data_IF_943181285859
#
_entry.id   IF_943181285859
#
_cell.length_a   1.000
_cell.length_b   1.000
_cell.length_c   1.000
_cell.angle_alpha   90.00
_cell.angle_beta   90.00
_cell.angle_gamma   90.00
#
_symmetry.space_group_name_H-M   'P 1'
#
loop_
_entity.id
_entity.type
_entity.pdbx_description
1 polymer ?
#
# COMPACT_ATOMS: atom_id res chain seq x y z
N UNK A 1 32.16 32.12 -22.86
CA UNK A 1 31.30 30.84 -22.03
C UNK A 1 31.53 30.64 -20.78
N UNK A 2 30.05 31.00 -19.96
CA UNK A 2 29.87 31.24 -18.70
C UNK A 2 29.44 29.38 -18.30
N UNK A 3 30.39 29.09 -16.96
CA UNK A 3 30.13 27.83 -16.48
C UNK A 3 28.90 27.52 -15.83
N UNK A 4 27.70 26.46 -16.79
CA UNK A 4 26.57 26.36 -15.88
C UNK A 4 27.23 25.94 -14.39
N UNK A 5 26.26 26.24 -13.37
CA UNK A 5 26.34 25.56 -12.09
C UNK A 5 25.42 24.59 -12.57
N UNK A 6 26.18 23.47 -11.63
CA UNK A 6 25.37 22.08 -11.37
C UNK A 6 25.02 22.62 -10.14
N UNK A 7 23.44 22.56 -10.39
CA UNK A 7 22.67 22.18 -9.17
C UNK A 7 23.11 21.37 -8.66
N UNK A 8 23.65 20.77 -7.13
CA UNK A 8 23.89 20.12 -6.63
C UNK A 8 22.41 19.50 -6.32
N UNK A 9 21.37 18.90 -6.23
CA UNK A 9 20.46 18.19 -5.25
C UNK A 9 20.71 17.62 -4.16
N UNK A 10 21.22 18.07 -3.29
CA UNK A 10 21.55 17.51 -2.00
C UNK A 10 20.23 17.03 -1.35
N UNK A 11 20.15 15.63 -2.18
CA UNK A 11 18.93 15.09 -1.33
C UNK A 11 18.71 14.15 0.41
N UNK A 12 18.25 15.05 0.85
CA UNK A 12 18.23 14.91 2.59
C UNK A 12 17.89 13.66 2.48
N UNK A 13 18.14 12.55 3.12
CA UNK A 13 17.50 11.18 3.31
C UNK A 13 16.42 11.56 3.94
N UNK A 14 14.77 10.79 3.55
CA UNK A 14 13.54 11.11 4.29
C UNK A 14 14.01 10.51 5.93
N UNK A 15 13.84 11.58 6.90
CA UNK A 15 13.97 11.56 8.28
C UNK A 15 13.11 10.38 9.24
N UNK A 16 12.00 10.79 8.65
CA UNK A 16 10.98 10.91 9.03
C UNK A 16 10.27 9.49 8.83
N UNK A 17 10.19 8.31 9.57
CA UNK A 17 10.01 6.91 9.11
C UNK A 17 8.40 7.08 8.37
N UNK A 18 7.99 5.81 7.79
CA UNK A 18 6.47 6.28 6.90
C UNK A 18 5.34 6.06 7.47
N UNK A 19 5.28 5.22 8.29
CA UNK A 19 4.47 4.63 9.54
C UNK A 19 4.05 6.28 10.35
N UNK A 20 4.98 7.04 10.71
CA UNK A 20 5.01 8.08 11.54
C UNK A 20 4.32 9.36 10.21
N UNK A 21 5.03 9.06 8.93
CA UNK A 21 4.20 10.05 8.33
C UNK A 21 2.70 9.80 7.62
N UNK A 22 2.52 8.53 7.48
CA UNK A 22 1.07 8.21 7.64
C UNK A 22 0.31 8.52 8.51
N UNK A 23 0.68 8.11 10.06
CA UNK A 23 -0.10 8.78 11.08
C UNK A 23 -0.58 10.48 11.05
N UNK A 24 0.33 10.86 10.79
CA UNK A 24 0.65 12.29 10.59
C UNK A 24 -0.53 13.02 9.31
N UNK A 25 -0.48 12.17 8.53
CA UNK A 25 -1.50 12.51 7.11
C UNK A 25 -2.89 11.97 7.72
N UNK A 26 -2.85 10.62 8.33
CA UNK A 26 -4.15 9.87 8.27
C UNK A 26 -5.00 11.31 9.42
N UNK A 27 -4.46 11.93 10.48
CA UNK A 27 -4.87 12.66 11.43
C UNK A 27 -5.36 14.16 10.44
N UNK A 28 -4.76 14.62 9.21
CA UNK A 28 -4.62 15.72 8.84
C UNK A 28 -6.22 15.58 7.76
N UNK A 29 -6.28 14.23 7.17
CA UNK A 29 -6.73 14.28 6.03
C UNK A 29 -7.61 13.21 6.19
N UNK A 30 -7.25 11.83 5.76
CA UNK A 30 -7.89 10.35 6.28
C UNK A 30 -7.09 9.01 6.05
N UNK A 31 -7.28 8.23 7.05
CA UNK A 31 -6.81 7.07 6.71
C UNK A 31 -7.11 5.78 5.97
N UNK A 32 -7.67 6.55 4.94
CA UNK A 32 -8.17 5.79 3.50
C UNK A 32 -7.31 6.18 2.61
N UNK A 33 -6.91 4.92 2.05
CA UNK A 33 -5.95 4.50 1.12
C UNK A 33 -6.42 4.32 -0.37
N UNK A 34 -6.53 5.00 -1.38
CA UNK A 34 -6.94 5.01 -2.53
C UNK A 34 -6.23 4.13 -3.53
N UNK A 35 -6.67 2.98 -4.16
CA UNK A 35 -6.11 2.13 -5.05
C UNK A 35 -5.74 2.91 -6.45
N UNK A 36 -5.13 2.67 -7.20
CA UNK A 36 -4.99 3.62 -8.41
C UNK A 36 -4.88 2.19 -9.34
N UNK A 37 -5.79 1.43 -9.32
CA UNK A 37 -5.83 0.32 -10.75
C UNK A 37 -6.67 -0.05 -11.93
N UNK A 38 -6.09 1.00 -12.81
CA UNK A 38 -6.28 1.04 -14.33
C UNK A 38 -6.53 -0.44 -15.17
N UNK A 39 -7.22 -1.38 -14.35
CA UNK A 39 -7.47 -2.84 -15.49
C UNK A 39 -8.23 -1.85 -16.85
N UNK A 40 -7.78 -3.21 -17.53
CA UNK A 40 -9.18 -3.16 -18.75
C UNK A 40 -10.48 -2.97 -19.07
N UNK A 41 -11.26 -3.23 -18.04
CA UNK A 41 -12.41 -2.83 -17.47
C UNK A 41 -12.57 -1.58 -16.82
N UNK A 42 -11.60 -1.12 -16.25
CA UNK A 42 -11.63 0.55 -15.80
C UNK A 42 -11.53 1.68 -16.59
N UNK A 43 -10.41 0.88 -17.42
CA UNK A 43 -9.88 1.77 -18.60
C UNK A 43 -11.42 2.17 -19.50
N UNK A 44 -11.87 0.89 -19.99
CA UNK A 44 -13.12 0.92 -20.92
C UNK A 44 -14.52 1.28 -20.04
N UNK A 45 -14.47 1.47 -18.44
CA UNK A 45 -15.58 2.19 -17.83
C UNK A 45 -15.46 3.77 -18.25
N UNK A 46 -14.43 4.21 -18.19
CA UNK A 46 -14.16 5.35 -18.45
C UNK A 46 -14.16 5.83 -19.87
N UNK A 47 -14.48 5.66 -20.76
CA UNK A 47 -14.19 5.25 -22.20
C UNK A 47 -12.64 5.71 -22.76
N UNK A 48 -11.74 4.89 -22.24
CA UNK A 48 -10.10 5.59 -22.39
C UNK A 48 -9.81 3.88 -23.07
N UNK A 49 -9.12 4.41 -24.24
CA UNK A 49 -8.53 2.85 -25.06
C UNK A 49 -7.25 1.84 -23.89
N UNK A 50 -7.35 0.70 -24.07
CA UNK A 50 -6.60 -0.26 -23.54
C UNK A 50 -4.98 -0.09 -23.65
N UNK A 51 -4.31 1.29 -23.77
CA UNK A 51 -2.64 1.01 -24.16
C UNK A 51 -2.02 1.90 -23.27
N UNK A 52 -1.24 3.00 -22.87
CA UNK A 52 -0.09 3.44 -22.12
C UNK A 52 -0.88 5.08 -21.92
N UNK A 53 -1.81 5.08 -22.93
CA UNK A 53 -2.10 6.85 -22.96
C UNK A 53 -3.55 6.92 -21.92
N UNK A 54 -4.37 5.78 -22.34
CA UNK A 54 -5.12 5.64 -21.52
C UNK A 54 -5.23 5.43 -20.22
N UNK A 55 -4.00 4.24 -19.97
CA UNK A 55 -3.51 4.04 -18.45
C UNK A 55 -2.85 5.77 -17.69
N UNK A 56 -2.21 6.39 -18.93
CA UNK A 56 -2.02 7.97 -18.03
C UNK A 56 -2.75 8.50 -17.91
N UNK A 57 -4.30 8.97 -19.00
CA UNK A 57 -4.97 9.75 -18.65
C UNK A 57 -6.21 9.50 -17.62
N UNK A 58 -6.36 8.04 -16.97
CA UNK A 58 -6.71 7.32 -15.55
C UNK A 58 -6.10 7.60 -14.85
N UNK A 59 -4.57 7.55 -14.49
CA UNK A 59 -3.85 7.73 -13.43
C UNK A 59 -3.84 8.68 -13.16
N UNK A 60 -3.41 9.78 -13.76
CA UNK A 60 -3.59 11.83 -13.76
C UNK A 60 -4.51 12.00 -12.61
N UNK A 61 -6.23 11.77 -13.59
CA UNK A 61 -7.40 12.04 -12.90
C UNK A 61 -7.53 11.58 -11.82
N UNK A 62 -7.44 10.03 -11.43
CA UNK A 62 -7.76 9.66 -10.05
C UNK A 62 -6.66 9.79 -9.28
N UNK A 63 -5.03 10.24 -9.84
CA UNK A 63 -4.41 11.40 -8.26
C UNK A 63 -4.60 12.54 -7.92
N UNK A 64 -5.14 13.84 -9.32
CA UNK A 64 -5.40 14.99 -9.37
C UNK A 64 -6.40 14.86 -7.94
N UNK A 65 -7.35 13.87 -8.41
CA UNK A 65 -8.36 14.21 -7.78
C UNK A 65 -8.52 13.71 -5.96
N UNK A 66 -7.79 12.49 -6.13
CA UNK A 66 -7.97 11.38 -4.48
C UNK A 66 -6.44 12.20 -3.79
N UNK A 67 -5.33 12.50 -4.40
CA UNK A 67 -4.03 12.52 -3.39
C UNK A 67 -3.94 13.61 -2.58
N UNK A 68 -4.94 14.73 -3.10
CA UNK A 68 -5.05 15.76 -2.09
C UNK A 68 -6.00 15.69 -0.73
N UNK A 69 -6.54 13.91 -0.67
CA UNK A 69 -7.78 14.12 0.16
C UNK A 69 -7.58 12.91 1.25
N UNK A 70 -6.61 11.96 1.06
CA UNK A 70 -6.20 11.21 1.62
C UNK A 70 -4.39 11.08 1.88
N UNK A 71 -4.33 10.19 3.10
CA UNK A 71 -3.08 10.05 3.32
C UNK A 71 -2.16 9.27 2.56
N UNK A 72 -2.49 8.39 1.74
CA UNK A 72 -1.49 7.12 0.83
C UNK A 72 -2.85 7.14 -0.24
N UNK A 73 -1.86 7.23 -1.40
CA UNK A 73 -2.73 6.22 -2.77
C UNK A 73 -1.84 4.84 -3.18
N UNK A 74 -2.62 4.00 -3.43
CA UNK A 74 -1.68 2.75 -3.89
C UNK A 74 -1.99 2.26 -5.35
N UNK A 75 -1.26 2.29 -6.26
CA UNK A 75 -0.89 1.84 -7.64
C UNK A 75 -0.67 0.44 -7.68
N UNK A 76 -1.35 0.07 -8.53
CA UNK A 76 -0.81 -1.48 -8.21
C UNK A 76 -0.16 -1.90 -9.63
N UNK A 77 1.22 -2.44 -9.31
CA UNK A 77 2.03 -2.73 -10.41
C UNK A 77 1.72 -2.92 -11.54
N UNK A 78 0.90 -4.56 -11.66
CA UNK A 78 0.54 -5.40 -12.26
C UNK A 78 -0.05 -4.93 -13.87
N UNK A 79 -1.04 -3.78 -13.08
CA UNK A 79 -1.73 -2.82 -14.55
C UNK A 79 -0.71 -2.02 -15.01
N UNK A 80 0.76 -1.65 -14.57
CA UNK A 80 1.17 -1.11 -15.41
C UNK A 80 2.57 -1.68 -16.45
N UNK A 81 2.55 -3.17 -15.42
CA UNK A 81 3.75 -4.26 -15.97
C UNK A 81 3.32 -4.45 -17.58
N UNK A 82 2.01 -4.73 -17.32
CA UNK A 82 1.13 -5.17 -18.60
C UNK A 82 1.69 -4.73 -19.71
N UNK A 83 1.61 -3.35 -19.91
CA UNK A 83 2.07 -2.58 -20.58
C UNK A 83 3.21 -1.90 -21.07
N UNK A 84 4.46 -2.83 -20.55
CA UNK A 84 5.75 -2.79 -20.83
C UNK A 84 6.75 -1.53 -20.49
N UNK A 85 7.44 -0.69 -21.11
CA UNK A 85 8.07 0.40 -20.57
C UNK A 85 7.45 1.17 -20.42
N UNK A 86 6.65 1.53 -21.54
CA UNK A 86 5.21 2.34 -21.33
C UNK A 86 4.65 2.74 -20.17
N UNK A 87 4.34 1.45 -19.46
CA UNK A 87 2.85 1.19 -18.60
C UNK A 87 4.15 1.77 -17.16
N UNK A 88 5.23 1.32 -17.46
CA UNK A 88 6.12 1.79 -16.37
C UNK A 88 6.61 3.24 -15.97
N UNK A 89 6.89 3.63 -17.25
CA UNK A 89 7.17 5.19 -17.10
C UNK A 89 5.55 5.44 -16.54
N UNK A 90 4.70 5.25 -16.96
CA UNK A 90 3.53 6.01 -16.21
C UNK A 90 3.27 5.51 -14.36
N UNK A 91 3.42 4.40 -14.00
CA UNK A 91 3.72 4.20 -13.14
C UNK A 91 4.67 5.40 -12.09
N UNK A 92 6.19 5.54 -12.63
CA UNK A 92 6.77 6.25 -12.05
C UNK A 92 6.01 7.68 -11.60
N UNK A 93 5.54 8.07 -13.08
CA UNK A 93 4.62 9.37 -13.15
C UNK A 93 3.76 9.71 -12.18
N UNK A 94 2.85 8.61 -12.15
CA UNK A 94 1.75 8.63 -11.64
C UNK A 94 2.06 8.45 -9.85
N UNK A 95 2.99 8.30 -9.89
CA UNK A 95 4.36 8.17 -8.14
C UNK A 95 4.56 9.74 -7.98
N UNK A 96 5.16 10.09 -8.82
CA UNK A 96 5.77 11.99 -8.31
C UNK A 96 4.47 12.85 -8.58
N UNK A 97 3.25 12.45 -9.40
CA UNK A 97 2.23 13.29 -9.13
C UNK A 97 1.88 13.36 -7.82
N UNK A 98 1.31 11.65 -6.91
CA UNK A 98 0.73 11.75 -5.81
C UNK A 98 1.18 12.29 -4.77
N UNK A 99 2.94 12.22 -5.09
CA UNK A 99 4.19 13.29 -4.14
C UNK A 99 3.65 14.50 -3.91
N UNK A 100 3.88 15.02 -5.27
CA UNK A 100 3.41 16.45 -5.37
C UNK A 100 2.50 17.05 -4.91
N UNK A 101 1.20 16.16 -4.63
CA UNK A 101 0.18 16.33 -3.72
C UNK A 101 0.14 16.23 -2.39
N UNK A 102 1.19 15.52 -1.85
CA UNK A 102 1.33 15.37 -0.75
C UNK A 102 0.75 14.20 0.10
N UNK A 103 0.55 13.31 -0.97
CA UNK A 103 0.42 11.81 -0.80
C UNK A 103 1.45 10.82 -0.87
N UNK A 104 1.39 10.15 0.44
CA UNK A 104 2.25 8.96 0.13
C UNK A 104 1.72 7.83 -0.87
N UNK A 105 2.72 7.09 -1.02
CA UNK A 105 2.47 6.08 -2.52
C UNK A 105 3.30 4.50 -1.46
N UNK A 106 2.55 3.68 -1.81
CA UNK A 106 2.52 2.58 -1.31
C UNK A 106 2.73 1.30 -2.93
N UNK A 107 3.66 1.48 -3.20
CA UNK A 107 3.28 0.53 -4.90
C UNK A 107 3.35 -0.89 -4.37
N UNK A 108 2.00 -1.47 -5.05
CA UNK A 108 0.96 -3.05 -4.71
C UNK A 108 2.05 -3.41 -5.66
N UNK A 109 3.07 -4.01 -5.62
CA UNK A 109 4.06 -5.12 -6.33
C UNK A 109 4.12 -6.17 -5.47
N UNK A 110 3.89 -6.80 -4.62
CA UNK A 110 3.75 -8.16 -4.16
C UNK A 110 5.11 -9.22 -4.26
N UNK A 111 6.35 -8.24 -3.99
CA UNK A 111 7.26 -8.62 -4.79
C UNK A 111 7.76 -10.03 -3.30
N UNK A 112 8.77 -10.41 -3.90
CA UNK A 112 9.62 -11.55 -2.47
C UNK A 112 10.64 -12.33 -3.78
N UNK A 113 11.87 -12.21 -2.70
CA UNK A 113 13.09 -13.17 -3.84
C UNK A 113 14.09 -13.33 -2.44
N UNK A 114 15.11 -13.95 -2.87
CA UNK A 114 15.97 -14.18 -2.08
C UNK A 114 17.66 -13.22 -2.66
N UNK A 115 17.99 -12.87 -1.34
CA UNK A 115 19.64 -12.17 -1.52
C UNK A 115 19.85 -10.91 -2.63
N UNK A 116 20.54 -11.28 -3.59
CA UNK A 116 20.79 -9.77 -4.34
C UNK A 116 19.27 -9.55 -4.98
N UNK A 117 18.62 -10.87 -5.39
CA UNK A 117 17.45 -10.36 -6.47
C UNK A 117 16.19 -9.61 -5.61
N UNK A 118 16.03 -9.80 -4.31
CA UNK A 118 15.56 -9.10 -3.15
C UNK A 118 16.08 -8.12 -2.61
N UNK A 119 17.42 -7.98 -2.71
CA UNK A 119 17.66 -6.54 -3.02
C UNK A 119 17.70 -5.46 -4.17
N UNK A 120 17.35 -5.89 -5.33
CA UNK A 120 17.28 -5.15 -6.18
C UNK A 120 15.64 -4.93 -6.61
N UNK A 121 14.63 -5.75 -5.78
CA UNK A 121 13.26 -4.91 -5.81
C UNK A 121 13.33 -4.02 -4.70
N UNK A 122 13.80 -3.83 -3.83
CA UNK A 122 14.31 -2.85 -2.97
C UNK A 122 14.97 -1.59 -3.26
N UNK A 123 15.43 -1.97 -3.92
CA UNK A 123 16.48 -0.62 -4.80
C UNK A 123 15.95 0.06 -6.43
N UNK A 124 14.46 -0.59 -6.78
CA UNK A 124 13.74 -0.44 -7.62
C UNK A 124 12.42 0.34 -7.42
N UNK A 125 11.91 -0.07 -5.96
CA UNK A 125 10.47 0.32 -5.66
C UNK A 125 10.68 1.48 -4.47
N UNK A 126 11.77 1.59 -3.41
CA UNK A 126 11.71 2.01 -2.35
C UNK A 126 12.56 3.19 -2.00
N UNK A 127 12.20 4.36 -2.13
CA UNK A 127 13.02 5.63 -1.33
C UNK A 127 12.71 6.84 -2.84
N UNK A 128 12.84 8.06 -2.38
CA UNK A 128 12.94 9.30 -3.46
C UNK A 128 14.24 8.73 -4.38
N UNK A 129 14.82 8.37 -4.82
CA UNK A 129 16.25 7.78 -5.87
C UNK A 129 15.40 6.84 -6.19
N UNK A 130 14.81 5.94 -6.10
CA UNK A 130 14.55 4.71 -6.81
C UNK A 130 14.30 4.98 -8.00
N UNK A 131 14.27 3.79 -8.89
CA UNK A 131 13.68 3.81 -10.36
C UNK A 131 11.82 4.41 -10.54
N UNK A 132 10.67 3.91 -8.88
CA UNK A 132 9.46 4.05 -8.98
C UNK A 132 9.63 4.84 -8.06
N UNK A 133 10.40 5.25 -7.30
CA UNK A 133 9.97 6.39 -6.06
C UNK A 133 9.32 6.19 -4.61
N UNK A 134 8.80 4.80 -4.62
CA UNK A 134 7.69 4.45 -3.84
C UNK A 134 8.20 4.82 -1.88
N UNK A 135 7.04 5.31 -1.05
CA UNK A 135 7.09 5.24 0.06
C UNK A 135 7.09 4.34 0.76
N UNK A 136 6.29 3.16 0.44
CA UNK A 136 6.39 1.98 0.74
C UNK A 136 5.89 0.96 -0.11
N UNK A 137 6.13 -0.38 -0.28
CA UNK A 137 5.87 -1.35 -0.98
C UNK A 137 4.99 -2.26 -0.26
N UNK A 138 4.52 -3.00 -1.37
CA UNK A 138 3.57 -4.70 -0.48
C UNK A 138 4.84 -5.76 -0.81
N UNK A 139 4.99 -6.58 0.02
CA UNK A 139 5.60 -7.84 -0.28
C UNK A 139 4.90 -9.65 0.11
N UNK A 140 5.60 -10.59 -0.90
CA UNK A 140 5.16 -11.75 -0.95
C UNK A 140 5.93 -12.59 0.19
N UNK A 141 5.64 -12.98 1.43
CA UNK A 141 7.00 -14.00 2.29
C UNK A 141 7.00 -15.68 1.74
N UNK A 142 6.51 -15.84 0.58
CA UNK A 142 6.09 -17.41 0.27
C UNK A 142 7.85 -18.27 0.30
N UNK A 143 8.83 -17.65 -0.05
CA UNK A 143 10.52 -17.39 0.37
C UNK A 143 11.00 -17.74 1.35
N UNK A 144 9.99 -17.65 2.68
CA UNK A 144 10.26 -17.10 3.81
C UNK A 144 10.25 -15.76 4.23
N UNK A 145 10.04 -15.38 5.62
CA UNK A 145 10.18 -14.02 6.08
C UNK A 145 11.84 -13.77 6.09
N UNK A 146 12.51 -14.25 6.47
CA UNK A 146 14.26 -14.10 6.10
C UNK A 146 14.25 -13.71 5.43
N UNK A 147 14.09 -14.24 3.98
CA UNK A 147 14.62 -13.79 2.52
C UNK A 147 14.50 -12.20 2.29
N UNK A 148 13.41 -12.43 3.25
CA UNK A 148 13.11 -10.13 3.11
C UNK A 148 13.74 -9.66 3.60
N UNK A 149 15.09 -9.62 3.98
CA UNK A 149 15.59 -9.30 5.01
C UNK A 149 16.65 -8.11 4.14
N UNK A 150 17.37 -7.88 2.97
CA UNK A 150 17.90 -6.62 1.82
C UNK A 150 16.75 -6.06 1.58
N UNK A 151 15.62 -6.46 1.66
CA UNK A 151 14.06 -5.15 1.44
C UNK A 151 14.10 -4.87 2.73
N UNK A 152 14.20 -5.06 3.97
CA UNK A 152 13.90 -4.76 5.17
C UNK A 152 15.34 -3.17 5.62
N UNK A 153 16.41 -3.75 5.17
CA UNK A 153 17.13 -2.88 5.33
C UNK A 153 17.36 -1.86 4.39
N UNK A 154 16.66 -1.88 3.44
CA UNK A 154 16.85 -1.15 2.13
C UNK A 154 15.72 -0.33 2.46
N UNK A 155 14.20 -0.45 3.22
CA UNK A 155 13.58 0.11 3.88
C UNK A 155 13.78 0.85 5.07
N UNK A 156 14.62 0.63 5.69
CA UNK A 156 15.49 1.02 7.26
C UNK A 156 15.77 2.40 6.60
N UNK A 157 16.77 2.12 5.38
CA UNK A 157 17.61 3.44 5.13
C UNK A 157 16.45 4.37 4.36
N UNK A 158 16.13 4.24 3.98
CA UNK A 158 15.05 5.61 3.29
C UNK A 158 13.74 5.73 3.97
N UNK A 159 13.71 5.22 4.80
CA UNK A 159 12.61 5.32 6.33
C UNK A 159 11.40 5.23 5.46
N UNK A 160 11.02 4.33 5.13
CA UNK A 160 10.38 3.44 3.87
C UNK A 160 9.21 2.71 4.76
N UNK A 161 8.19 2.70 4.29
CA UNK A 161 7.36 1.19 4.67
C UNK A 161 7.20 -0.42 3.94
N UNK A 162 6.82 -1.11 4.39
CA UNK A 162 6.63 -2.75 4.09
C UNK A 162 5.44 -2.86 4.66
N UNK A 163 4.56 -3.45 3.74
CA UNK A 163 3.44 -4.34 4.30
C UNK A 163 3.47 -5.76 2.86
N UNK A 164 3.65 -6.89 4.24
CA UNK A 164 3.48 -8.26 4.06
C UNK A 164 2.23 -8.87 4.05
N UNK A 165 2.04 -9.68 2.79
CA UNK A 165 0.87 -10.01 3.00
C UNK A 165 0.60 -11.88 3.14
N UNK A 166 -0.21 -11.58 4.90
CA UNK A 166 -0.27 -12.12 6.25
C UNK A 166 -0.89 -12.63 5.30
N UNK A 167 -2.75 -12.48 5.75
CA UNK A 167 -3.59 -13.20 5.48
C UNK A 167 -4.45 -12.18 4.15
N UNK A 168 -4.95 -12.73 2.91
CA UNK A 168 -5.42 -12.00 1.49
C UNK A 168 -7.19 -12.48 1.91
N UNK A 169 -7.71 -11.78 1.14
CA UNK A 169 -9.26 -11.65 1.36
C UNK A 169 -9.72 -13.20 0.12
N UNK A 170 -9.05 -13.60 -0.92
CA UNK A 170 -9.17 -14.42 -1.78
C UNK A 170 -9.60 -15.74 -1.15
N UNK A 171 -10.51 -16.81 -1.38
CA UNK A 171 -10.51 -18.13 -0.85
C UNK A 171 -9.21 -18.99 -1.12
N UNK A 172 -8.87 -18.95 -2.15
CA UNK A 172 -7.61 -19.73 -2.68
C UNK A 172 -6.67 -19.53 -1.90
N UNK A 173 -6.46 -18.46 -1.21
CA UNK A 173 -5.26 -18.11 0.07
C UNK A 173 -5.58 -18.99 1.11
N UNK A 174 -6.72 -19.78 1.42
CA UNK A 174 -7.12 -20.19 2.84
C UNK A 174 -6.03 -21.49 2.90
N UNK A 175 -5.83 -21.98 1.86
CA UNK A 175 -4.96 -23.56 1.28
C UNK A 175 -3.57 -23.21 1.72
N UNK A 176 -2.92 -22.32 1.57
CA UNK A 176 -1.79 -21.93 2.04
C UNK A 176 -1.58 -20.99 3.43
N UNK A 177 -2.60 -20.31 3.54
CA UNK A 177 -2.52 -19.27 4.37
C UNK A 177 -2.94 -19.84 6.12
N UNK A 178 -3.82 -20.60 5.96
CA UNK A 178 -4.09 -21.68 7.27
C UNK A 178 -3.63 -22.81 7.27
N UNK A 179 -2.23 -23.38 6.67
CA UNK A 179 -1.84 -24.63 6.78
C UNK A 179 -0.86 -24.60 7.69
N UNK A 180 -0.75 -25.83 8.73
CA UNK A 180 -0.60 -25.48 10.09
C UNK A 180 0.61 -25.94 9.81
N UNK A 181 1.66 -25.37 11.33
CA UNK A 181 2.84 -25.73 11.38
C UNK A 181 3.14 -26.19 12.08
N UNK A 182 4.39 -27.32 12.41
CA UNK A 182 4.37 -28.10 13.67
C UNK A 182 3.76 -27.64 14.65
N UNK A 183 4.14 -26.57 15.36
CA UNK A 183 3.83 -25.74 16.31
C UNK A 183 2.28 -25.51 16.46
N UNK A 184 1.38 -25.95 15.42
CA UNK A 184 -0.07 -25.77 15.67
C UNK A 184 -0.72 -24.59 15.02
N UNK A 185 0.37 -23.38 15.10
CA UNK A 185 0.12 -22.15 14.13
C UNK A 185 -0.58 -22.15 12.57
N UNK A 186 -1.28 -21.47 12.24
CA UNK A 186 -1.50 -21.06 10.99
C UNK A 186 0.25 -20.76 9.99
N UNK A 187 -0.08 -21.03 9.05
CA UNK A 187 0.91 -20.04 8.61
C UNK A 187 1.14 -18.22 8.50
N UNK A 188 -0.03 -18.26 8.44
CA UNK A 188 -0.65 -16.47 8.40
C UNK A 188 -0.35 -16.31 9.82
N UNK A 189 -0.53 -16.83 10.95
CA UNK A 189 -0.27 -16.44 12.78
C UNK A 189 1.43 -16.51 12.67
N UNK A 190 1.97 -17.67 12.40
CA UNK A 190 3.66 -17.50 11.98
C UNK A 190 3.88 -16.49 11.64
N UNK A 191 3.73 -15.95 10.31
CA UNK A 191 4.63 -14.80 9.69
C UNK A 191 4.23 -13.39 10.44
N UNK A 192 2.72 -13.21 11.05
CA UNK A 192 2.63 -12.59 11.89
C UNK A 192 3.52 -12.35 13.22
N UNK A 193 3.89 -13.27 13.61
CA UNK A 193 4.65 -13.12 14.99
C UNK A 193 6.02 -12.84 14.51
N UNK A 194 6.63 -13.21 13.57
CA UNK A 194 7.78 -12.92 12.50
C UNK A 194 7.54 -11.14 12.06
N UNK A 195 6.79 -10.80 11.82
CA UNK A 195 6.48 -9.34 11.32
C UNK A 195 6.93 -8.71 13.09
N UNK A 196 6.18 -8.97 13.85
CA UNK A 196 6.19 -8.69 15.29
C UNK A 196 7.37 -8.37 16.10
N UNK A 197 7.79 -9.44 15.59
CA UNK A 197 9.87 -9.83 16.25
C UNK A 197 10.52 -8.66 15.92
N UNK A 198 10.26 -8.67 14.28
CA UNK A 198 11.21 -7.55 13.61
C UNK A 198 11.08 -6.08 13.85
N UNK A 199 9.46 -6.28 14.00
CA UNK A 199 9.03 -4.72 14.39
C UNK A 199 9.91 -4.24 16.10
N UNK A 200 9.48 -5.12 17.05
CA UNK A 200 10.27 -4.74 18.14
C UNK A 200 11.93 -4.63 18.11
N UNK A 201 12.53 -5.07 17.47
CA UNK A 201 14.16 -4.36 17.22
C UNK A 201 14.39 -2.92 17.03
N UNK A 202 13.47 -2.79 16.56
CA UNK A 202 13.73 -1.00 15.70
C UNK A 202 13.22 -0.10 17.05
N UNK A 203 12.29 -0.36 18.23
CA UNK A 203 12.54 0.30 19.21
C UNK A 203 10.93 0.14 20.04
N UNK A 204 11.02 -0.73 20.46
CA UNK A 204 9.70 -1.03 21.06
C UNK A 204 8.49 -1.41 21.07
N UNK A 205 7.63 -0.73 21.24
CA UNK A 205 6.32 -0.64 21.62
C UNK A 205 5.54 0.48 20.33
N UNK A 206 6.33 0.98 19.85
CA UNK A 206 5.76 2.09 18.90
C UNK A 206 5.77 1.22 17.27
N UNK A 207 4.95 1.78 16.97
CA UNK A 207 4.87 0.88 15.19
C UNK A 207 6.05 1.22 14.69
N UNK A 208 6.49 0.08 14.06
CA UNK A 208 7.61 -0.61 13.51
C UNK A 208 7.23 0.01 11.56
N UNK A 209 8.11 -0.50 11.05
CA UNK A 209 8.50 -0.32 9.76
C UNK A 209 7.68 -1.16 8.49
N UNK A 210 7.27 -2.47 9.75
CA UNK A 210 6.66 -3.79 8.55
C UNK A 210 5.32 -3.85 8.77
N UNK A 211 4.50 -3.28 8.37
CA UNK A 211 3.36 -3.04 8.28
C UNK A 211 2.56 -4.54 7.66
N UNK A 212 1.68 -5.04 8.08
CA UNK A 212 0.76 -6.21 7.06
C UNK A 212 -0.46 -6.13 6.16
N UNK A 213 -0.78 -6.91 5.48
CA UNK A 213 -1.96 -7.47 5.02
C UNK A 213 -2.78 -8.00 4.82
N UNK A 214 -4.03 -7.47 5.65
CA UNK A 214 -4.82 -8.40 5.83
C UNK A 214 -6.49 -8.66 5.82
N UNK A 215 -6.77 -9.16 4.89
CA UNK A 215 -8.12 -9.22 4.10
C UNK A 215 -9.18 -8.56 4.86
N UNK A 216 -10.01 -8.00 4.24
CA UNK A 216 -11.38 -7.16 4.97
C UNK A 216 -12.35 -8.05 4.79
N UNK A 217 -12.51 -9.42 4.20
CA UNK A 217 -13.46 -10.19 4.49
C UNK A 217 -13.42 -11.34 5.57
N UNK A 218 -12.65 -11.55 6.16
CA UNK A 218 -11.85 -11.98 7.30
C UNK A 218 -12.82 -12.31 9.02
N UNK A 219 -13.72 -11.46 8.77
CA UNK A 219 -14.15 -11.46 10.17
C UNK A 219 -13.59 -11.61 11.42
N UNK A 220 -13.95 -12.78 12.26
CA UNK A 220 -13.04 -12.47 13.73
C UNK A 220 -11.36 -13.07 13.79
N UNK A 221 -11.20 -13.67 12.61
CA UNK A 221 -9.94 -13.88 11.94
C UNK A 221 -8.99 -12.84 11.98
N UNK A 222 -9.45 -11.56 11.26
CA UNK A 222 -8.60 -10.17 11.57
C UNK A 222 -8.57 -9.82 12.53
N UNK A 223 -9.19 -9.66 13.74
CA UNK A 223 -8.86 -9.24 14.74
C UNK A 223 -7.79 -9.76 15.65
N UNK A 224 -7.84 -11.34 15.17
CA UNK A 224 -6.85 -12.71 16.59
C UNK A 224 -5.43 -12.27 15.68
N UNK A 225 -5.40 -11.78 14.27
CA UNK A 225 -3.81 -11.21 13.32
C UNK A 225 -3.49 -10.25 13.75
N UNK A 226 -4.57 -8.91 13.90
CA UNK A 226 -4.21 -7.99 14.30
C UNK A 226 -3.98 -7.84 15.95
N UNK A 227 -4.13 -8.69 16.69
CA UNK A 227 -3.49 -8.64 18.31
C UNK A 227 -2.26 -9.24 18.36
N UNK A 228 -1.94 -10.00 17.78
CA UNK A 228 -0.09 -10.77 16.63
C UNK A 228 0.52 -9.88 16.15
N UNK A 229 -0.24 -8.40 16.04
CA UNK A 229 0.99 -7.47 14.85
C UNK A 229 0.64 -5.99 15.80
N UNK A 230 1.61 -6.39 17.15
CA UNK A 230 0.93 -4.61 17.94
C UNK A 230 1.21 -3.49 17.14
N UNK A 231 3.09 -3.74 16.78
CA UNK A 231 3.48 -2.76 16.36
C UNK A 231 3.34 -2.26 14.76
N UNK A 232 2.50 -3.04 14.12
CA UNK A 232 2.03 -2.87 12.87
C UNK A 232 1.04 -2.01 12.00
N UNK A 233 1.29 -1.20 11.12
CA UNK A 233 -0.24 -0.34 10.17
C UNK A 233 -0.08 -1.70 9.69
N UNK A 234 -1.76 -1.78 9.49
CA UNK A 234 -2.51 -3.04 8.63
C UNK A 234 -3.20 -2.62 7.51
N UNK A 235 -2.69 -2.52 6.36
CA UNK A 235 -3.53 -2.30 5.32
C UNK A 235 -4.55 -3.67 4.80
N UNK A 236 -5.54 -3.34 4.44
CA UNK A 236 -6.68 -4.08 4.89
C UNK A 236 -7.38 -3.91 3.18
N UNK A 237 -7.35 -4.39 2.26
CA UNK A 237 -8.06 -4.61 0.81
C UNK A 237 -9.21 -5.47 1.08
N UNK A 238 -9.97 -5.34 -0.25
CA UNK A 238 -11.49 -5.84 -0.25
C UNK A 238 -12.63 -5.36 0.23
N UNK A 239 -12.39 -3.97 0.94
CA UNK A 239 -13.42 -3.29 0.92
C UNK A 239 -14.33 -2.57 -0.45
N UNK A 240 -15.04 -2.81 -0.37
CA UNK A 240 -16.89 -2.94 -1.50
C UNK A 240 -17.05 -3.50 -2.58
N UNK A 241 -15.95 -4.13 -2.98
CA UNK A 241 -15.30 -4.81 -4.19
C UNK A 241 -15.45 -6.44 -3.85
N UNK A 242 -14.84 -7.10 -2.93
CA UNK A 242 -15.31 -8.35 -2.04
C UNK A 242 -16.55 -8.22 -1.26
N UNK A 243 -17.15 -7.19 -0.80
CA UNK A 243 -18.68 -7.22 0.05
C UNK A 243 -18.43 -6.93 1.30
N UNK A 244 -17.55 -6.91 1.65
CA UNK A 244 -16.84 -5.88 3.00
C UNK A 244 -17.40 -4.12 3.02
N UNK A 245 -17.71 -3.76 3.91
CA UNK A 245 -17.77 -2.06 4.45
C UNK A 245 -16.98 -1.87 5.56
N UNK A 246 -17.06 -0.56 5.57
CA UNK A 246 -15.92 0.21 6.41
C UNK A 246 -16.44 0.00 8.04
N UNK A 247 -17.71 -0.07 8.09
CA UNK A 247 -18.49 -0.91 9.12
C UNK A 247 -18.15 -2.15 9.61
N UNK A 248 -18.24 -2.95 8.46
CA UNK A 248 -17.56 -4.69 8.83
C UNK A 248 -16.32 -4.49 9.57
N UNK A 249 -15.28 -4.01 8.41
CA UNK A 249 -13.51 -3.55 9.17
C UNK A 249 -13.72 -3.37 10.45
N UNK A 250 -14.48 -2.06 10.60
CA UNK A 250 -14.44 -1.73 12.44
C UNK A 250 -14.88 -2.78 13.16
N UNK A 251 -15.66 -3.13 12.53
CA UNK A 251 -16.27 -3.81 13.82
C UNK A 251 -15.86 -5.47 13.93
N UNK A 252 -14.63 -6.20 12.61
CA UNK A 252 -13.72 -6.95 12.55
C UNK A 252 -12.39 -6.66 13.42
N UNK A 253 -12.03 -5.39 13.34
CA UNK A 253 -11.08 -5.36 13.84
C UNK A 253 -10.60 -4.51 15.33
N UNK A 254 -11.85 -4.69 15.84
CA UNK A 254 -12.29 -3.58 16.76
C UNK A 254 -11.65 -2.69 17.69
N UNK A 255 -10.61 -2.97 18.46
CA UNK A 255 -9.37 -2.45 19.51
C UNK A 255 -8.14 -1.93 18.50
N UNK A 256 -8.33 -2.36 17.42
CA UNK A 256 -6.94 -2.60 16.77
C UNK A 256 -7.37 -1.61 15.46
N UNK A 257 -8.33 -1.29 15.06
CA UNK A 257 -9.04 -0.41 14.05
C UNK A 257 -7.80 0.83 13.89
N UNK A 258 -7.55 1.73 14.67
CA UNK A 258 -6.70 2.77 15.07
C UNK A 258 -5.41 2.71 14.01
N UNK A 259 -5.11 1.15 14.15
CA UNK A 259 -3.90 1.17 13.07
C UNK A 259 -4.27 0.23 11.89
N UNK A 260 -5.66 0.49 11.18
CA UNK A 260 -6.02 0.15 9.86
C UNK A 260 -6.17 1.36 9.18
N UNK A 261 -5.59 0.45 7.58
CA UNK A 261 -5.35 1.57 6.71
C UNK A 261 -6.69 0.91 5.88
N UNK A 262 -7.91 2.11 5.36
CA UNK A 262 -8.67 0.89 4.85
C UNK A 262 -8.66 1.04 3.09
N UNK A 263 -8.49 -0.03 2.53
CA UNK A 263 -8.21 0.21 1.08
C UNK A 263 -8.96 -0.01 0.36
N UNK A 264 -9.53 1.22 -0.36
CA UNK A 264 -10.83 1.28 -1.28
C UNK A 264 -9.70 1.10 -3.09
N UNK A 265 -10.10 0.79 -3.96
CA UNK A 265 -9.93 0.97 -5.42
C UNK A 265 -11.28 0.93 -6.13
N UNK A 266 -11.74 -0.15 -6.67
CA UNK A 266 -12.63 -0.50 -7.80
C UNK A 266 -14.13 0.18 -7.51
N UNK A 267 -14.35 0.55 -6.43
CA UNK A 267 -15.47 0.90 -5.47
C UNK A 267 -15.25 3.09 -5.61
N UNK A 268 -13.93 3.36 -5.82
CA UNK A 268 -13.59 5.01 -5.96
C UNK A 268 -13.80 5.05 -7.67
N UNK A 269 -13.07 4.42 -8.55
CA UNK A 269 -13.08 4.52 -9.75
C UNK A 269 -14.47 4.38 -10.73
N UNK A 270 -15.39 3.44 -10.81
CA UNK A 270 -16.41 3.34 -10.90
C UNK A 270 -17.46 4.52 -10.97
N UNK A 271 -17.17 5.84 -9.68
CA UNK A 271 -17.64 7.22 -9.75
C UNK A 271 -17.07 8.18 -11.17
N UNK A 272 -15.33 7.54 -11.37
CA UNK A 272 -15.52 8.65 -12.28
C UNK A 272 -15.83 8.35 -14.00
N UNK A 273 -15.71 8.89 -14.65
CA UNK A 273 -14.53 9.44 -15.26
C UNK A 273 -14.34 11.08 -14.71
N UNK A 274 -15.67 11.56 -14.12
CA UNK A 274 -16.00 12.82 -13.97
C UNK A 274 -14.88 13.24 -12.41
N UNK A 275 -14.44 14.24 -12.58
CA UNK A 275 -13.67 14.39 -11.50
C UNK A 275 -14.53 14.98 -9.79
N UNK A 276 -15.75 15.66 -10.17
CA UNK A 276 -16.59 15.71 -8.67
C UNK A 276 -17.11 14.74 -8.60
N UNK A 277 -17.76 13.90 -9.30
CA UNK A 277 -18.44 12.11 -8.73
C UNK A 277 -17.18 11.25 -8.22
N UNK A 278 -15.76 11.51 -8.97
CA UNK A 278 -14.62 11.16 -8.27
C UNK A 278 -14.45 11.49 -6.70
N UNK A 279 -15.07 12.73 -6.73
CA UNK A 279 -14.50 13.67 -5.17
C UNK A 279 -15.53 13.25 -4.66
N UNK A 280 -16.73 13.02 -5.17
CA UNK A 280 -18.14 12.60 -3.78
C UNK A 280 -17.26 11.77 -3.47
N UNK A 281 -17.81 10.76 -3.92
CA UNK A 281 -17.26 9.14 -3.61
C UNK A 281 -15.82 9.69 -2.52
N UNK A 282 -15.20 9.64 -2.73
CA UNK A 282 -14.00 9.73 -1.87
C UNK A 282 -14.27 10.48 -0.48
N UNK A 283 -14.72 11.76 -0.78
CA UNK A 283 -15.12 12.25 0.48
C UNK A 283 -16.50 11.77 1.04
N UNK A 284 -17.16 10.91 0.52
CA UNK A 284 -18.30 9.66 1.52
C UNK A 284 -18.02 8.96 2.00
N UNK A 285 -16.28 8.45 1.36
CA UNK A 285 -15.75 7.26 2.05
C UNK A 285 -14.92 7.68 3.08
N UNK A 286 -14.43 8.59 3.51
CA UNK A 286 -13.91 9.22 4.26
C UNK A 286 -14.60 9.72 5.60
N UNK A 287 -16.04 10.40 5.38
CA UNK A 287 -16.79 10.43 6.24
C UNK A 287 -17.60 8.97 6.74
N UNK A 288 -17.62 7.62 5.92
CA UNK A 288 -17.99 6.73 6.68
C UNK A 288 -16.81 6.31 8.04
N UNK A 289 -14.95 6.73 7.45
CA UNK A 289 -14.20 6.27 8.13
C UNK A 289 -14.22 6.71 9.14
N UNK A 290 -14.65 8.18 9.54
CA UNK A 290 -14.93 9.46 10.27
C UNK A 290 -15.99 9.02 11.82
N UNK A 291 -17.35 9.01 10.58
CA UNK A 291 -18.43 8.96 11.84
C UNK A 291 -18.64 7.64 12.89
N UNK A 292 -17.52 6.50 12.84
CA UNK A 292 -17.85 5.63 14.45
C UNK A 292 -16.49 6.04 14.71
N UNK A 293 -16.19 7.23 14.80
CA UNK A 293 -15.53 7.66 16.00
C UNK A 293 -15.69 8.32 16.93
#
# INVERSE_FOLDING_TARGET
MSPRRAVCYTTKAMTVPFHQRFVALAAERSALCVGIDPSADSLKGWGLPDDAEGLRTFCERMVEVCAPLVACVKPQSAFFERHGPAGMAVLRRTVDAARSHGALVIIDAKRGDIESTAAAYGDAFLGPQSAFGGDAMTLSAYLGFGSLAPIVERARREAAGLFVVVRSSNPDGTESQQARMPDGRSVAEHLADQIAAANATDGGRALGLIGAVVGATLGREAADLAARLPNSLLLVPGIGAQGATIADVRRDFGIHYPRVIPSLSRAIARAGPRAEDLRREVERRIAEIRDGD
#
